data_IF_319390754068
#
_entry.id   IF_319390754068
#
_cell.length_a   1.000
_cell.length_b   1.000
_cell.length_c   1.000
_cell.angle_alpha   90.00
_cell.angle_beta   90.00
_cell.angle_gamma   90.00
#
_symmetry.space_group_name_H-M   'P 1'
#
loop_
_entity.id
_entity.type
_entity.pdbx_description
1 polymer ?
#
# COMPACT_ATOMS: atom_id res chain seq x y z
N UNK A 1 -20.36 2.39 3.66
CA UNK A 1 -19.24 2.20 2.30
C UNK A 1 -20.11 0.90 1.62
N UNK A 2 -19.84 0.88 0.32
CA UNK A 2 -20.50 0.46 -0.50
C UNK A 2 -19.50 -0.84 -1.01
N UNK A 3 -19.36 -1.95 -0.61
CA UNK A 3 -18.78 -3.04 -1.14
C UNK A 3 -19.08 -4.18 -2.41
N UNK A 4 -18.65 -4.99 -2.63
CA UNK A 4 -19.13 -5.95 -3.55
C UNK A 4 -20.11 -7.18 -3.27
N UNK A 5 -20.11 -7.21 -1.60
CA UNK A 5 -21.47 -7.90 -1.07
C UNK A 5 -22.98 -6.83 -1.64
N UNK A 6 -22.23 -5.62 -2.10
CA UNK A 6 -24.07 -4.95 -2.04
C UNK A 6 -24.28 -4.42 -3.43
N UNK A 7 -23.45 -5.53 -4.48
CA UNK A 7 -24.17 -6.02 -5.56
C UNK A 7 -23.92 -7.24 -6.08
N UNK A 8 -25.02 -7.43 -7.64
CA UNK A 8 -25.20 -8.37 -8.17
C UNK A 8 -24.15 -8.84 -9.28
N UNK A 9 -22.98 -9.15 -9.51
CA UNK A 9 -21.96 -8.95 -10.68
C UNK A 9 -22.88 -10.31 -11.90
N UNK A 10 -24.46 -10.78 -11.95
CA UNK A 10 -24.31 -11.33 -12.78
C UNK A 10 -24.83 -10.88 -14.20
N UNK A 11 -23.86 -11.28 -15.26
CA UNK A 11 -23.94 -10.98 -16.41
C UNK A 11 -23.14 -9.66 -16.44
N UNK A 12 -22.49 -9.24 -15.63
CA UNK A 12 -21.72 -7.45 -15.67
C UNK A 12 -20.56 -8.03 -15.72
N UNK A 13 -19.52 -7.35 -16.13
CA UNK A 13 -18.21 -7.02 -16.60
C UNK A 13 -17.69 -6.27 -15.47
N UNK A 14 -16.93 -6.75 -14.22
CA UNK A 14 -16.15 -6.33 -12.78
C UNK A 14 -14.77 -5.66 -13.14
N UNK A 15 -14.72 -4.28 -13.25
CA UNK A 15 -12.88 -3.87 -13.55
C UNK A 15 -12.58 -3.30 -12.37
N UNK A 16 -11.35 -4.39 -11.74
CA UNK A 16 -10.99 -4.46 -10.87
C UNK A 16 -9.70 -3.96 -10.37
N UNK A 17 -9.62 -2.96 -9.86
CA UNK A 17 -8.01 -2.38 -9.66
C UNK A 17 -7.53 -3.21 -8.39
N UNK A 18 -6.38 -4.10 -8.49
CA UNK A 18 -5.64 -4.91 -7.24
C UNK A 18 -4.53 -4.13 -7.68
N UNK A 19 -3.50 -4.83 -6.20
CA UNK A 19 -2.60 -4.67 -6.28
C UNK A 19 -1.63 -6.18 -6.35
N UNK A 20 -0.99 -6.23 -7.02
CA UNK A 20 -0.20 -7.46 -7.56
C UNK A 20 1.28 -7.18 -8.17
N UNK A 21 1.65 -5.73 -7.09
CA UNK A 21 3.13 -5.34 -6.89
C UNK A 21 4.09 -6.25 -6.34
N UNK A 22 4.35 -7.30 -6.55
CA UNK A 22 4.55 -8.72 -5.98
C UNK A 22 6.17 -8.91 -6.22
N UNK A 23 6.58 -9.18 -5.09
CA UNK A 23 8.55 -9.49 -5.24
C UNK A 23 8.53 -10.72 -6.16
N UNK A 24 9.70 -10.23 -6.89
CA UNK A 24 10.31 -11.18 -7.38
C UNK A 24 11.81 -11.95 -7.90
N UNK A 25 11.93 -12.83 -8.15
CA UNK A 25 13.74 -13.12 -8.41
C UNK A 25 14.29 -12.50 -9.07
N UNK A 26 15.33 -13.03 -9.88
CA UNK A 26 16.18 -13.02 -10.80
C UNK A 26 15.19 -13.53 -12.13
N UNK A 27 15.26 -14.47 -12.01
CA UNK A 27 14.04 -15.57 -12.95
C UNK A 27 12.58 -14.80 -13.10
N UNK A 28 12.47 -13.43 -12.73
CA UNK A 28 11.14 -13.23 -12.66
C UNK A 28 9.87 -14.06 -12.35
N UNK A 29 10.42 -14.98 -11.04
CA UNK A 29 9.16 -15.66 -10.64
C UNK A 29 8.58 -14.53 -9.52
N UNK A 30 7.64 -15.15 -8.87
CA UNK A 30 7.35 -14.48 -7.69
C UNK A 30 7.37 -14.94 -6.40
N UNK A 31 8.10 -14.18 -5.47
CA UNK A 31 8.86 -14.86 -4.40
C UNK A 31 7.64 -14.78 -3.05
N UNK A 32 7.07 -14.06 -3.28
CA UNK A 32 5.91 -13.74 -2.20
C UNK A 32 4.44 -13.10 -2.88
N UNK A 33 3.53 -14.25 -2.80
CA UNK A 33 1.97 -14.38 -3.38
C UNK A 33 0.66 -13.64 -2.77
N UNK A 34 1.47 -13.67 -1.18
CA UNK A 34 0.36 -12.84 -0.40
C UNK A 34 -0.58 -11.33 -0.66
N UNK A 35 -0.12 -10.61 -1.73
CA UNK A 35 -1.13 -9.56 -2.30
C UNK A 35 -2.13 -9.97 -3.22
N UNK A 36 -1.68 -11.64 -3.99
CA UNK A 36 -2.60 -11.96 -5.20
C UNK A 36 -3.86 -12.81 -3.82
N UNK A 37 -3.28 -13.51 -2.96
CA UNK A 37 -4.05 -14.50 -2.62
C UNK A 37 -5.30 -13.81 -1.35
N UNK A 38 -4.71 -12.30 -1.23
CA UNK A 38 -5.86 -11.19 -0.13
C UNK A 38 -6.71 -10.76 -1.06
N UNK A 39 -6.85 -10.67 -2.52
CA UNK A 39 -7.81 -10.19 -3.30
C UNK A 39 -8.60 -11.35 -4.29
N UNK A 40 -8.05 -12.66 -3.65
CA UNK A 40 -9.18 -14.04 -3.89
C UNK A 40 -10.67 -13.56 -3.41
N UNK A 41 -11.07 -13.39 -2.62
CA UNK A 41 -12.19 -13.21 -1.61
C UNK A 41 -13.12 -12.87 -2.76
N UNK A 42 -12.64 -11.61 -3.30
CA UNK A 42 -13.24 -10.26 -4.28
C UNK A 42 -13.43 -11.29 -5.23
N UNK A 43 -12.39 -11.49 -6.10
CA UNK A 43 -12.87 -12.17 -7.39
C UNK A 43 -13.68 -13.30 -7.37
N UNK A 44 -13.64 -14.09 -6.47
CA UNK A 44 -14.37 -15.53 -6.22
C UNK A 44 -16.04 -14.79 -6.12
N UNK A 45 -16.60 -13.76 -5.61
CA UNK A 45 -17.78 -13.08 -5.30
C UNK A 45 -18.00 -12.68 -6.34
N UNK A 46 -17.73 -12.22 -7.18
CA UNK A 46 -17.65 -11.51 -8.81
C UNK A 46 -17.67 -13.11 -9.68
N UNK A 47 -16.71 -13.25 -9.76
CA UNK A 47 -17.39 -15.16 -10.45
C UNK A 47 -18.56 -15.92 -10.07
N UNK A 48 -18.73 -16.05 -8.57
CA UNK A 48 -19.94 -16.83 -7.82
C UNK A 48 -21.28 -16.16 -8.34
N UNK A 49 -21.04 -14.61 -8.34
CA UNK A 49 -22.22 -14.12 -8.85
C UNK A 49 -22.58 -14.27 -10.08
N UNK A 50 -21.32 -14.95 -10.84
CA UNK A 50 -21.87 -15.28 -12.62
C UNK A 50 -21.47 -13.82 -12.90
N UNK A 51 -20.73 -13.45 -12.77
CA UNK A 51 -19.93 -12.03 -13.72
C UNK A 51 -18.86 -12.49 -14.10
N UNK A 52 -17.80 -11.79 -14.72
CA UNK A 52 -16.59 -11.81 -15.35
C UNK A 52 -15.61 -10.50 -14.54
N UNK A 53 -14.70 -10.78 -14.52
CA UNK A 53 -13.88 -10.26 -14.22
C UNK A 53 -12.66 -9.50 -14.50
N UNK A 54 -12.18 -8.70 -15.03
CA UNK A 54 -10.87 -7.56 -15.96
C UNK A 54 -10.03 -7.05 -14.59
N UNK A 55 -9.16 -7.79 -14.41
CA UNK A 55 -8.03 -7.05 -13.27
C UNK A 55 -7.14 -5.94 -14.13
N UNK A 56 -7.34 -5.04 -13.90
CA UNK A 56 -6.13 -3.76 -13.39
C UNK A 56 -5.09 -3.76 -12.23
N UNK A 57 -3.54 -3.65 -12.76
CA UNK A 57 -2.41 -3.70 -11.49
C UNK A 57 -1.47 -2.92 -11.89
N UNK A 58 -0.24 -2.75 -11.53
CA UNK A 58 1.19 -2.34 -11.67
C UNK A 58 1.86 -3.39 -10.93
N UNK A 59 3.04 -3.40 -11.94
CA UNK A 59 4.18 -4.03 -11.33
C UNK A 59 5.56 -2.97 -11.73
N UNK A 60 6.27 -2.63 -10.52
CA UNK A 60 7.37 -2.16 -10.04
C UNK A 60 7.11 -0.58 -10.57
N UNK A 61 8.09 -0.14 -11.21
CA UNK A 61 8.31 1.31 -11.77
C UNK A 61 8.98 1.91 -12.97
N UNK A 62 8.06 1.52 -13.80
CA UNK A 62 8.61 1.50 -15.40
C UNK A 62 9.10 2.77 -15.99
N UNK A 63 8.34 3.89 -15.19
CA UNK A 63 7.94 5.19 -15.55
C UNK A 63 7.66 4.99 -17.00
N UNK A 64 6.98 4.57 -17.40
CA UNK A 64 5.91 5.31 -18.64
C UNK A 64 6.47 4.21 -19.94
N UNK A 65 7.44 3.22 -19.74
CA UNK A 65 8.11 2.55 -21.01
C UNK A 65 7.72 1.19 -20.66
N UNK A 66 7.45 0.57 -21.60
CA UNK A 66 7.09 -0.91 -21.97
C UNK A 66 9.02 -1.66 -21.56
N UNK A 67 8.92 -2.68 -20.54
CA UNK A 67 9.36 -3.31 -20.35
C UNK A 67 9.12 -4.87 -19.74
N UNK A 68 9.87 -5.99 -20.24
CA UNK A 68 9.88 -7.30 -19.91
C UNK A 68 9.95 -7.71 -18.77
N UNK A 69 11.24 -6.91 -17.62
CA UNK A 69 11.12 -7.09 -16.54
C UNK A 69 9.58 -6.72 -15.44
N UNK A 70 9.10 -6.07 -15.91
CA UNK A 70 7.69 -5.31 -15.67
C UNK A 70 6.28 -5.87 -15.95
N UNK A 71 6.67 -6.51 -17.22
CA UNK A 71 5.43 -7.12 -17.74
C UNK A 71 4.93 -7.75 -16.57
N UNK A 72 2.85 -7.95 -16.22
CA UNK A 72 2.29 -9.07 -15.63
C UNK A 72 2.42 -10.09 -16.37
N UNK A 73 2.73 -10.53 -17.71
CA UNK A 73 3.04 -11.89 -18.13
C UNK A 73 3.53 -12.28 -17.47
N UNK A 74 4.67 -12.10 -16.93
CA UNK A 74 5.64 -12.96 -15.88
C UNK A 74 4.53 -13.36 -14.74
N UNK A 75 3.36 -12.84 -14.20
CA UNK A 75 2.89 -13.29 -12.97
C UNK A 75 2.25 -13.53 -13.23
N UNK A 76 1.32 -14.14 -14.37
CA UNK A 76 0.09 -15.29 -14.99
C UNK A 76 0.03 -16.36 -14.07
N UNK A 77 1.65 -17.10 -14.28
CA UNK A 77 1.15 -18.35 -13.76
C UNK A 77 0.59 -18.68 -12.25
N UNK A 78 1.20 -17.63 -11.45
CA UNK A 78 0.78 -17.35 -10.51
C UNK A 78 -0.33 -16.86 -9.43
N UNK A 79 -0.84 -16.48 -10.49
CA UNK A 79 -2.18 -15.68 -9.98
C UNK A 79 -3.08 -16.80 -10.28
N UNK A 80 -2.99 -17.84 -11.88
CA UNK A 80 -3.81 -18.44 -11.85
C UNK A 80 -3.70 -19.76 -10.86
N UNK A 81 -2.25 -20.16 -10.04
CA UNK A 81 -2.63 -20.70 -9.84
C UNK A 81 -2.95 -20.30 -7.84
N UNK A 82 -2.73 -19.06 -8.02
CA UNK A 82 -3.68 -19.05 -6.42
C UNK A 82 -5.59 -18.75 -6.80
N UNK A 83 -5.61 -18.36 -7.84
CA UNK A 83 -7.05 -18.00 -8.61
C UNK A 83 -8.07 -19.41 -8.55
N UNK A 84 -7.15 -20.25 -8.67
CA UNK A 84 -7.73 -21.98 -9.50
C UNK A 84 -8.52 -21.79 -10.59
N UNK A 85 -7.78 -20.83 -11.47
CA UNK A 85 -8.69 -20.63 -12.73
C UNK A 85 -7.51 -20.19 -13.37
N UNK A 86 -8.02 -20.32 -14.64
CA UNK A 86 -7.56 -19.99 -15.78
C UNK A 86 -7.65 -18.03 -15.73
N UNK A 87 -6.40 -17.61 -16.69
CA UNK A 87 -6.57 -16.10 -16.42
C UNK A 87 -6.18 -15.57 -17.95
N UNK A 88 -6.89 -15.11 -18.81
CA UNK A 88 -6.43 -15.00 -20.43
C UNK A 88 -5.58 -13.67 -19.88
N UNK A 89 -4.64 -12.91 -20.69
CA UNK A 89 -3.43 -11.89 -20.48
C UNK A 89 -3.81 -11.06 -21.96
N UNK A 90 -3.81 -9.94 -21.65
CA UNK A 90 -3.81 -8.89 -22.72
C UNK A 90 -2.75 -8.48 -22.47
N UNK A 91 -1.50 -8.27 -23.56
CA UNK A 91 -0.18 -7.19 -24.09
C UNK A 91 -0.57 -5.95 -24.00
N UNK A 92 -1.81 -5.67 -23.67
CA UNK A 92 -1.95 -3.83 -23.53
C UNK A 92 -3.08 -3.30 -22.60
N UNK A 93 -2.91 -2.35 -21.39
CA UNK A 93 -4.21 -2.39 -21.06
C UNK A 93 -5.30 -1.23 -21.38
N UNK A 94 -4.76 -0.71 -22.67
CA UNK A 94 -5.75 0.28 -23.63
C UNK A 94 -5.97 0.09 -25.23
N UNK A 95 -6.44 0.65 -26.06
CA UNK A 95 -6.27 0.21 -27.19
C UNK A 95 -7.36 -0.86 -28.13
N UNK A 96 -6.64 -1.06 -29.04
CA UNK A 96 -7.91 -2.04 -29.74
C UNK A 96 -8.02 -3.54 -29.33
N UNK A 97 -6.75 -4.21 -28.73
CA UNK A 97 -6.56 -5.76 -28.28
C UNK A 97 -7.60 -5.29 -27.22
N UNK A 98 -7.19 -4.59 -26.13
CA UNK A 98 -7.75 -4.65 -24.91
C UNK A 98 -9.32 -4.28 -25.24
N UNK A 99 -9.69 -3.76 -25.80
CA UNK A 99 -11.53 -3.46 -25.92
C UNK A 99 -12.11 -4.79 -27.02
N UNK A 100 -10.90 -5.60 -28.27
CA UNK A 100 -11.75 -6.58 -28.13
C UNK A 100 -11.94 -7.95 -26.91
N UNK A 101 -10.48 -7.98 -26.63
CA UNK A 101 -10.76 -8.94 -25.28
C UNK A 101 -11.34 -8.51 -24.54
N UNK A 102 -11.50 -7.14 -23.79
CA UNK A 102 -12.70 -7.13 -22.61
C UNK A 102 -14.59 -7.11 -23.27
N UNK A 103 -15.05 -6.91 -24.61
CA UNK A 103 -15.80 -7.06 -25.14
C UNK A 103 -16.11 -8.56 -25.14
N UNK A 104 -15.26 -9.42 -25.84
CA UNK A 104 -16.00 -11.22 -26.12
C UNK A 104 -16.14 -11.54 -24.63
N UNK A 105 -15.05 -11.53 -23.43
CA UNK A 105 -15.09 -11.69 -22.44
C UNK A 105 -16.75 -12.25 -21.36
N UNK A 106 -16.33 -13.40 -21.39
CA UNK A 106 -17.85 -14.37 -20.94
C UNK A 106 -17.87 -14.29 -19.43
N UNK A 107 -18.72 -14.67 -19.17
CA UNK A 107 -19.39 -14.99 -17.45
C UNK A 107 -18.85 -16.28 -17.07
N UNK A 108 -17.97 -15.98 -15.71
CA UNK A 108 -16.87 -16.96 -15.16
C UNK A 108 -15.50 -16.58 -15.65
N UNK A 109 -14.93 -15.86 -16.83
CA UNK A 109 -14.14 -15.75 -17.03
C UNK A 109 -13.20 -14.29 -16.37
N UNK A 110 -11.30 -14.57 -16.36
CA UNK A 110 -10.63 -13.55 -16.48
C UNK A 110 -9.77 -13.09 -17.54
N UNK A 111 -9.83 -12.16 -17.37
CA UNK A 111 -8.85 -11.06 -18.09
C UNK A 111 -8.12 -10.34 -17.03
N UNK A 112 -6.45 -10.26 -17.27
CA UNK A 112 -5.56 -9.68 -17.04
C UNK A 112 -4.93 -8.65 -17.82
N UNK A 113 -5.23 -6.97 -17.66
CA UNK A 113 -4.60 -6.48 -18.85
C UNK A 113 -3.37 -5.88 -18.47
N UNK A 114 -1.95 -5.21 -19.40
CA UNK A 114 -0.79 -5.84 -18.86
C UNK A 114 -0.53 -4.20 -17.78
N UNK A 115 0.61 -4.11 -17.46
CA UNK A 115 1.04 -3.16 -17.03
C UNK A 115 0.51 -1.82 -16.58
N UNK A 116 -0.39 -0.91 -16.43
CA UNK A 116 -0.85 0.63 -16.17
C UNK A 116 -0.20 1.13 -15.84
N UNK A 117 1.05 0.89 -15.42
CA UNK A 117 2.30 2.01 -15.05
C UNK A 117 3.19 2.37 -16.65
N UNK A 118 3.28 1.31 -17.48
CA UNK A 118 3.60 1.34 -18.92
C UNK A 118 3.21 2.78 -19.64
N UNK A 119 2.35 3.43 -18.91
CA UNK A 119 1.70 4.69 -19.38
C UNK A 119 1.47 5.65 -18.33
N UNK A 120 2.51 6.82 -18.59
CA UNK A 120 2.40 8.11 -17.78
C UNK A 120 1.26 8.20 -17.19
N UNK A 121 0.28 8.30 -18.01
CA UNK A 121 -1.14 8.79 -17.67
C UNK A 121 -1.74 8.23 -16.65
N UNK A 122 -1.02 6.95 -16.26
CA UNK A 122 -1.73 6.34 -15.30
C UNK A 122 -1.36 7.03 -13.83
N UNK A 123 -0.14 7.17 -13.44
CA UNK A 123 0.71 8.15 -11.95
C UNK A 123 0.27 9.89 -12.58
N UNK A 124 -0.30 9.98 -13.33
CA UNK A 124 0.00 11.49 -13.17
C UNK A 124 -2.27 12.01 -13.17
N UNK A 125 -2.98 11.01 -13.16
CA UNK A 125 -4.19 10.77 -13.20
C UNK A 125 -5.07 11.19 -14.36
N UNK A 126 -4.46 10.76 -15.41
CA UNK A 126 -5.17 11.02 -16.48
C UNK A 126 -6.76 10.98 -16.74
N UNK A 127 -7.26 12.21 -17.25
CA UNK A 127 -9.03 11.34 -17.09
C UNK A 127 -9.35 11.00 -18.55
N UNK A 128 -8.85 11.53 -19.33
CA UNK A 128 -9.00 10.23 -20.99
C UNK A 128 -8.62 8.83 -20.86
N UNK A 129 -7.22 8.47 -20.14
CA UNK A 129 -6.70 6.91 -19.85
C UNK A 129 -7.55 6.62 -19.44
N UNK A 130 -8.20 7.38 -17.99
CA UNK A 130 -9.52 6.62 -16.73
C UNK A 130 -10.59 6.46 -17.57
N UNK A 131 -11.05 6.81 -18.72
CA UNK A 131 -12.28 7.56 -19.74
C UNK A 131 -12.06 5.79 -19.98
N UNK A 132 -10.62 5.70 -21.13
CA UNK A 132 -10.93 4.65 -21.80
C UNK A 132 -10.54 3.19 -21.17
N UNK A 133 -10.17 2.70 -19.81
CA UNK A 133 -10.42 2.23 -18.91
C UNK A 133 -11.92 1.88 -18.62
N UNK A 134 -12.22 3.16 -18.33
CA UNK A 134 -13.86 2.67 -17.85
C UNK A 134 -15.01 2.04 -18.76
N UNK A 135 -14.56 2.29 -20.06
CA UNK A 135 -15.26 1.58 -21.17
C UNK A 135 -15.51 -0.19 -21.24
N UNK A 136 -14.33 -0.66 -20.61
CA UNK A 136 -14.19 -2.00 -20.34
C UNK A 136 -15.27 -3.01 -19.29
N UNK A 137 -15.84 -1.87 -18.46
CA UNK A 137 -16.40 -2.74 -17.45
C UNK A 137 -18.04 -2.09 -17.20
N UNK A 138 -18.71 -2.98 -16.46
CA UNK A 138 -20.02 -2.38 -16.08
C UNK A 138 -19.98 -2.01 -14.84
N UNK A 139 -19.19 -2.91 -13.54
CA UNK A 139 -18.96 -1.56 -12.61
C UNK A 139 -17.71 -1.69 -12.30
N UNK A 140 -16.80 -0.72 -11.55
CA UNK A 140 -15.40 -0.80 -11.03
C UNK A 140 -15.96 -0.84 -9.35
N UNK A 141 -14.42 -1.80 -9.35
CA UNK A 141 -14.07 -2.52 -7.66
C UNK A 141 -12.60 -1.72 -7.85
N UNK A 142 -12.54 -1.69 -6.37
CA UNK A 142 -10.87 -0.89 -6.11
C UNK A 142 -10.67 -1.86 -4.69
N UNK A 143 -9.89 -2.86 -4.80
CA UNK A 143 -9.38 -4.02 -4.05
C UNK A 143 -7.68 -3.70 -3.77
N UNK A 144 -7.57 -2.47 -4.11
CA UNK A 144 -5.82 -1.91 -3.72
C UNK A 144 -5.66 -1.02 -2.66
N UNK A 145 -5.10 -1.34 -1.67
CA UNK A 145 -5.34 -0.48 -0.14
C UNK A 145 -3.99 0.35 -0.32
N UNK A 146 -2.92 -0.60 -0.85
CA UNK A 146 -1.26 0.05 -0.76
C UNK A 146 -1.53 0.95 -1.81
N UNK A 147 -2.52 1.27 -2.92
CA UNK A 147 -1.99 2.46 -3.62
C UNK A 147 -3.29 3.43 -3.42
N UNK A 148 -4.13 3.23 -2.74
CA UNK A 148 -5.50 4.06 -2.21
C UNK A 148 -5.41 5.74 -2.04
N UNK A 149 -3.97 5.99 -1.52
CA UNK A 149 -4.08 7.20 -1.04
C UNK A 149 -3.46 8.21 -2.63
N UNK A 150 -3.64 7.49 -3.32
CA UNK A 150 -2.86 8.45 -4.87
C UNK A 150 -3.64 8.42 -5.64
N UNK A 151 -4.15 9.85 -6.27
CA UNK A 151 -4.83 10.23 -7.53
C UNK A 151 -4.68 9.71 -8.84
N UNK A 152 -3.87 8.17 -8.99
CA UNK A 152 -3.99 7.68 -9.99
C UNK A 152 -5.24 7.38 -10.94
N UNK A 153 -5.14 7.41 -12.53
CA UNK A 153 -6.05 7.46 -13.01
C UNK A 153 -7.35 6.20 -13.06
N UNK A 154 -6.78 4.66 -13.05
CA UNK A 154 -7.33 3.66 -12.75
C UNK A 154 -7.87 3.66 -10.84
N UNK A 155 -7.25 4.27 -9.58
CA UNK A 155 -7.95 4.34 -8.57
C UNK A 155 -8.72 5.12 -8.05
N UNK A 156 -8.53 6.52 -8.62
CA UNK A 156 -9.40 7.71 -7.89
C UNK A 156 -10.37 8.25 -9.82
N UNK A 157 -9.44 8.75 -10.60
CA UNK A 157 -10.04 9.46 -11.56
C UNK A 157 -11.21 8.07 -11.76
N UNK A 158 -11.00 7.06 -12.20
CA UNK A 158 -11.40 6.38 -13.21
C UNK A 158 -12.98 5.90 -11.92
N UNK A 159 -12.66 5.93 -11.01
CA UNK A 159 -14.07 6.30 -10.08
C UNK A 159 -15.11 7.55 -10.48
N UNK A 160 -15.53 8.13 -11.31
CA UNK A 160 -15.87 9.20 -11.37
C UNK A 160 -16.76 8.97 -12.92
N UNK A 161 -16.11 7.87 -13.21
CA UNK A 161 -17.11 7.30 -14.36
C UNK A 161 -17.98 5.90 -14.26
N UNK A 162 -17.94 5.88 -12.92
CA UNK A 162 -19.21 4.78 -11.96
C UNK A 162 -19.81 5.26 -11.13
N UNK A 163 -20.26 6.09 -11.20
CA UNK A 163 -21.21 6.96 -10.15
C UNK A 163 -22.25 5.79 -9.78
N UNK A 164 -22.86 5.20 -10.01
CA UNK A 164 -23.50 4.60 -9.03
C UNK A 164 -23.08 2.85 -8.82
N UNK A 165 -22.06 2.37 -9.75
CA UNK A 165 -21.47 0.93 -9.75
C UNK A 165 -20.46 1.23 -9.47
N UNK A 166 -19.91 1.77 -8.33
CA UNK A 166 -18.52 1.57 -7.62
C UNK A 166 -18.53 1.25 -6.57
N UNK A 167 -17.60 -0.18 -6.08
CA UNK A 167 -17.40 -0.83 -5.01
C UNK A 167 -16.28 -0.69 -4.53
N UNK A 168 -16.02 -1.19 -2.61
CA UNK A 168 -14.81 -1.75 -2.10
C UNK A 168 -14.75 -3.07 -2.63
N UNK A 169 -13.29 -3.60 -2.96
CA UNK A 169 -13.29 -4.95 -3.00
C UNK A 169 -13.08 -5.62 -1.27
N UNK A 170 -12.94 -6.79 -0.94
CA UNK A 170 -13.29 -7.23 0.41
C UNK A 170 -11.74 -6.95 1.01
N UNK A 171 -10.88 -7.17 0.54
CA UNK A 171 -9.49 -6.44 1.38
C UNK A 171 -9.69 -4.71 1.72
N UNK A 172 -10.48 -4.02 0.56
CA UNK A 172 -10.08 -3.00 0.92
C UNK A 172 -11.14 -2.42 1.94
N UNK A 173 -12.17 -3.33 2.04
CA UNK A 173 -13.64 -3.46 3.11
C UNK A 173 -12.90 -3.69 4.59
N UNK A 174 -12.03 -5.24 4.42
CA UNK A 174 -11.40 -5.09 5.41
C UNK A 174 -10.53 -3.92 6.40
N UNK A 175 -9.83 -3.33 5.59
CA UNK A 175 -8.30 -2.26 5.96
C UNK A 175 -8.88 -1.19 6.41
N UNK A 176 -10.06 -0.89 5.65
CA UNK A 176 -11.29 0.23 6.09
C UNK A 176 -11.61 0.49 7.52
N UNK A 177 -12.02 -0.95 7.57
CA UNK A 177 -12.77 -1.78 8.89
C UNK A 177 -11.98 -1.39 10.12
N UNK A 178 -10.71 -1.80 9.17
CA UNK A 178 -9.17 -1.89 10.69
C UNK A 178 -9.16 -0.27 10.74
N UNK A 179 -9.08 0.35 10.01
CA UNK A 179 -8.33 2.10 10.24
C UNK A 179 -9.59 2.70 10.93
N UNK A 180 -10.31 2.22 10.91
CA UNK A 180 -11.87 3.02 11.89
C UNK A 180 -12.13 2.50 13.00
N UNK A 181 -11.50 1.47 13.15
CA UNK A 181 -11.57 0.57 14.62
C UNK A 181 -10.55 1.72 15.47
N UNK A 182 -9.63 1.73 14.66
CA UNK A 182 -8.35 2.37 15.57
C UNK A 182 -8.97 3.85 15.69
N UNK A 183 -9.67 4.30 14.53
CA UNK A 183 -9.28 5.88 14.58
C UNK A 183 -11.04 6.47 15.27
N UNK A 184 -11.79 5.22 15.38
CA UNK A 184 -13.26 5.98 16.04
C UNK A 184 -13.67 5.04 17.39
N UNK A 185 -14.35 3.51 17.08
CA UNK A 185 -14.22 3.08 18.52
C UNK A 185 -13.73 2.01 19.16
N UNK A 186 -12.18 2.19 18.64
CA UNK A 186 -11.22 0.74 19.15
C UNK A 186 -11.54 0.43 20.75
N UNK A 187 -11.49 -0.97 20.72
CA UNK A 187 -11.19 -0.92 22.00
C UNK A 187 -9.69 -0.52 22.70
N UNK A 188 -9.97 -0.12 23.87
CA UNK A 188 -8.86 0.84 24.58
C UNK A 188 -7.87 -0.24 25.29
N UNK A 189 -7.03 0.00 25.60
CA UNK A 189 -6.04 0.45 24.95
C UNK A 189 -5.54 0.74 23.75
N UNK A 190 -5.46 1.44 22.81
CA UNK A 190 -5.24 1.37 21.46
C UNK A 190 -3.44 2.00 21.51
N UNK A 191 -2.79 1.23 20.81
CA UNK A 191 -1.31 1.56 20.59
C UNK A 191 -0.72 2.04 19.59
N UNK A 192 -0.50 2.88 19.31
CA UNK A 192 0.40 3.31 17.52
C UNK A 192 1.68 2.93 17.39
N UNK A 193 2.75 2.48 16.75
CA UNK A 193 3.71 2.16 16.60
C UNK A 193 4.26 3.17 15.30
N UNK A 194 4.85 4.07 15.49
CA UNK A 194 5.87 4.89 14.05
C UNK A 194 7.39 4.50 14.28
N UNK A 195 7.49 4.24 13.06
CA UNK A 195 9.06 4.12 12.54
C UNK A 195 9.38 4.54 11.24
N UNK A 196 10.69 5.14 11.26
CA UNK A 196 11.18 5.44 10.12
C UNK A 196 12.52 6.50 10.56
N UNK A 197 13.53 7.08 9.60
CA UNK A 197 14.12 7.65 9.30
C UNK A 197 14.36 9.19 10.23
N UNK A 198 13.25 9.57 9.98
CA UNK A 198 12.52 11.37 9.71
C UNK A 198 11.19 11.66 10.72
N UNK A 199 11.60 12.69 11.87
CA UNK A 199 10.13 13.32 12.30
C UNK A 199 9.52 14.25 11.81
N UNK A 200 9.99 14.90 10.79
CA UNK A 200 9.67 16.00 10.07
C UNK A 200 8.50 15.36 8.91
N UNK A 201 8.87 14.07 8.65
CA UNK A 201 7.67 13.21 7.47
C UNK A 201 6.57 12.64 8.36
N UNK A 202 6.73 12.78 9.67
CA UNK A 202 5.54 12.05 10.20
C UNK A 202 4.44 12.97 11.31
N UNK A 203 5.57 14.48 11.13
CA UNK A 203 4.52 14.86 12.19
C UNK A 203 2.62 15.41 12.04
N UNK A 204 2.56 15.49 11.23
CA UNK A 204 1.01 15.25 10.63
C UNK A 204 0.08 13.63 11.30
N UNK A 205 0.53 13.06 10.68
CA UNK A 205 0.42 11.85 11.19
C UNK A 205 0.27 11.91 13.09
N UNK A 206 1.26 11.83 13.34
CA UNK A 206 1.53 11.83 14.87
C UNK A 206 0.34 12.72 15.32
N UNK A 207 0.46 14.15 15.40
CA UNK A 207 -0.44 14.86 15.20
C UNK A 207 -1.98 14.70 15.25
N UNK A 208 -2.31 14.15 14.06
CA UNK A 208 -3.59 13.68 14.28
C UNK A 208 -3.85 11.95 14.55
N UNK A 209 -3.23 11.21 15.02
CA UNK A 209 -3.49 10.17 16.00
C UNK A 209 -3.46 10.51 17.02
N UNK A 210 -2.68 11.71 18.18
CA UNK A 210 -2.45 11.56 19.04
C UNK A 210 -4.03 11.47 20.15
N UNK A 211 -4.92 11.94 19.37
CA UNK A 211 -6.38 11.83 19.90
C UNK A 211 -7.16 10.66 20.27
N UNK A 212 -6.93 9.76 19.07
CA UNK A 212 -7.42 8.09 19.07
C UNK A 212 -6.49 7.37 20.04
N UNK A 213 -5.04 7.57 20.25
CA UNK A 213 -4.45 6.69 21.04
C UNK A 213 -4.27 6.61 22.17
N UNK A 214 -3.68 5.69 22.92
CA UNK A 214 -3.59 5.47 24.39
C UNK A 214 -1.88 5.58 24.56
N UNK A 215 -1.40 5.27 23.39
CA UNK A 215 0.07 4.46 23.91
C UNK A 215 0.85 4.89 22.42
N UNK A 216 2.03 5.32 22.29
CA UNK A 216 2.56 5.92 21.27
C UNK A 216 4.21 5.42 21.41
N UNK A 217 4.46 4.21 20.72
CA UNK A 217 5.73 3.64 20.54
C UNK A 217 6.60 4.51 19.46
N UNK A 218 7.71 5.34 19.69
CA UNK A 218 8.53 5.55 18.19
C UNK A 218 10.22 5.06 18.46
N UNK A 219 10.10 4.59 17.26
CA UNK A 219 11.19 3.59 16.78
C UNK A 219 11.63 3.74 15.52
N UNK A 220 13.16 3.20 15.42
CA UNK A 220 13.80 3.68 14.01
C UNK A 220 14.53 5.07 14.13
N UNK A 221 15.15 5.35 13.05
CA UNK A 221 16.40 6.29 13.15
C UNK A 221 15.50 7.88 13.57
N UNK A 222 14.54 7.49 13.59
CA UNK A 222 13.42 8.90 14.36
C UNK A 222 13.64 8.90 15.44
N UNK A 223 13.85 8.20 16.35
CA UNK A 223 13.80 7.85 17.54
C UNK A 223 14.96 8.78 18.69
N UNK A 224 16.36 8.54 17.54
CA UNK A 224 17.34 9.33 17.61
C UNK A 224 17.05 10.87 17.85
N UNK A 225 16.29 11.67 17.38
CA UNK A 225 16.22 12.87 17.53
C UNK A 225 15.40 13.09 18.64
N UNK A 226 14.20 12.09 19.00
CA UNK A 226 14.15 12.34 20.35
C UNK A 226 14.96 12.09 21.55
N UNK A 227 15.92 11.01 21.14
CA UNK A 227 16.79 11.13 22.68
C UNK A 227 17.48 12.50 22.51
N UNK A 228 17.89 12.67 21.21
CA UNK A 228 19.19 13.70 21.61
C UNK A 228 18.02 14.84 21.85
N UNK A 229 16.57 15.04 21.71
CA UNK A 229 16.31 16.42 22.39
C UNK A 229 16.22 16.23 23.94
N UNK A 230 15.78 15.32 24.61
CA UNK A 230 16.12 14.71 25.91
C UNK A 230 17.54 14.48 26.20
N UNK A 231 18.13 15.30 25.87
CA UNK A 231 19.94 15.00 26.51
C UNK A 231 20.45 13.87 26.00
N UNK A 232 20.21 12.79 25.18
CA UNK A 232 21.13 11.77 25.19
C UNK A 232 22.58 12.06 23.94
N UNK A 233 23.04 11.30 24.01
CA UNK A 233 24.55 11.18 23.09
C UNK A 233 24.16 10.06 22.21
N UNK A 234 23.87 10.28 20.96
CA UNK A 234 23.57 9.51 20.13
C UNK A 234 24.28 8.90 19.13
N UNK A 235 26.05 9.16 18.95
CA UNK A 235 26.91 9.24 18.35
C UNK A 235 26.78 9.56 16.86
N UNK A 236 26.93 8.62 15.46
CA UNK A 236 26.64 9.01 14.53
C UNK A 236 25.58 8.77 13.89
N UNK A 237 24.15 8.51 14.75
CA UNK A 237 23.34 8.12 14.41
C UNK A 237 22.18 9.20 13.77
N UNK A 238 21.43 8.78 12.82
CA UNK A 238 20.41 9.70 11.39
C UNK A 238 19.96 10.76 13.47
N UNK A 239 20.34 11.69 12.54
CA UNK A 239 19.77 13.30 13.41
C UNK A 239 19.18 14.50 12.69
N UNK A 240 17.78 14.89 13.33
CA UNK A 240 17.22 16.03 11.91
C UNK A 240 17.57 17.25 13.31
N UNK A 241 18.82 17.81 13.56
CA UNK A 241 18.83 18.65 14.27
C UNK A 241 18.00 20.03 14.67
N UNK A 242 17.36 20.40 13.13
CA UNK A 242 16.25 21.56 13.58
C UNK A 242 15.32 21.22 13.78
N UNK A 243 14.66 19.62 14.32
CA UNK A 243 13.52 19.03 14.65
C UNK A 243 13.64 18.94 16.49
N UNK A 244 14.77 19.52 17.07
CA UNK A 244 15.02 18.71 18.46
C UNK A 244 13.59 19.58 19.42
N UNK A 245 13.10 20.69 18.91
CA UNK A 245 12.17 21.59 19.60
C UNK A 245 10.99 21.15 19.43
N UNK A 246 10.83 20.68 18.29
CA UNK A 246 9.46 20.13 17.70
C UNK A 246 9.39 18.40 18.24
N UNK A 247 10.31 17.82 18.52
CA UNK A 247 10.53 16.24 19.25
C UNK A 247 9.56 16.31 20.53
N UNK A 248 10.31 17.61 21.33
CA UNK A 248 9.77 17.74 22.83
C UNK A 248 8.71 18.40 22.58
N UNK A 249 8.37 19.27 21.82
CA UNK A 249 6.82 19.68 21.62
C UNK A 249 5.62 18.79 21.36
N UNK A 250 6.19 17.46 20.57
CA UNK A 250 5.11 16.29 20.17
C UNK A 250 5.41 15.46 21.71
N UNK A 251 6.69 15.44 22.67
CA UNK A 251 6.01 14.59 23.62
C UNK A 251 5.44 15.47 24.68
N UNK A 252 5.94 16.93 25.11
CA UNK A 252 4.50 17.48 25.81
C UNK A 252 2.85 17.53 25.49
N UNK A 253 2.63 17.90 23.93
CA UNK A 253 1.69 17.37 23.01
C UNK A 253 1.20 16.28 23.66
N UNK A 254 1.40 15.00 23.74
CA UNK A 254 1.41 13.60 23.61
C UNK A 254 0.92 13.41 25.99
N UNK A 255 1.64 13.87 26.23
CA UNK A 255 1.26 14.06 27.78
C UNK A 255 0.19 14.46 27.71
N UNK A 256 -0.33 16.05 27.43
CA UNK A 256 -0.82 16.89 27.93
C UNK A 256 -2.91 15.96 26.95
N UNK A 257 -2.60 15.01 26.34
CA UNK A 257 -3.51 14.08 25.83
C UNK A 257 -3.68 12.93 26.65
N UNK A 258 -2.94 12.44 27.48
CA UNK A 258 -2.68 11.84 28.39
C UNK A 258 -1.86 10.07 27.36
N UNK A 259 -1.54 10.51 26.45
CA UNK A 259 -1.06 9.86 25.67
C UNK A 259 0.69 9.29 26.38
N UNK A 260 0.37 7.81 26.63
CA UNK A 260 2.18 7.43 27.24
C UNK A 260 2.79 7.06 25.76
N UNK A 261 4.26 7.98 25.90
CA UNK A 261 5.03 8.06 25.04
C UNK A 261 6.19 7.10 25.14
N UNK A 262 6.46 5.95 24.25
CA UNK A 262 7.62 4.86 24.63
C UNK A 262 8.21 4.92 23.83
N UNK A 263 9.71 5.27 24.13
CA UNK A 263 11.45 5.40 23.38
C UNK A 263 12.04 4.04 23.50
N UNK A 264 12.37 3.55 22.64
CA UNK A 264 13.71 2.95 23.00
C UNK A 264 14.73 2.88 24.44
N UNK A 265 15.27 2.00 24.70
CA UNK A 265 15.65 2.35 25.99
C UNK A 265 17.48 1.48 25.39
N UNK A 266 17.55 0.95 25.00
CA UNK A 266 18.93 0.35 23.88
C UNK A 266 18.76 0.11 22.68
N UNK A 267 20.18 -0.08 21.95
CA UNK A 267 20.22 0.00 20.61
C UNK A 267 21.15 -0.91 20.16
N UNK A 268 21.36 -1.66 19.60
CA UNK A 268 22.05 -2.01 18.71
C UNK A 268 22.88 -1.34 17.88
N UNK A 269 23.83 -0.91 18.08
CA UNK A 269 25.33 -0.10 17.11
C UNK A 269 26.34 -0.82 16.21
N UNK A 270 26.58 -0.08 15.62
CA UNK A 270 27.09 -0.66 14.33
C UNK A 270 28.26 0.86 14.21
N UNK A 271 29.94 -0.05 13.62
CA UNK A 271 30.65 1.21 13.35
C UNK A 271 30.91 1.60 12.04
N UNK A 272 30.26 1.13 10.94
CA UNK A 272 29.89 1.38 9.52
C UNK A 272 28.42 0.75 9.17
N UNK A 273 27.42 1.52 8.17
CA UNK A 273 26.39 1.21 7.60
C UNK A 273 27.16 -0.29 6.73
N UNK A 274 26.98 -1.72 7.07
CA UNK A 274 27.60 -2.56 6.49
C UNK A 274 26.79 -4.30 7.25
N UNK A 275 26.27 -5.19 6.56
CA UNK A 275 25.97 -6.12 6.92
C UNK A 275 27.39 -7.00 7.83
N UNK A 276 28.54 -6.28 7.13
CA UNK A 276 29.93 -6.97 8.27
C UNK A 276 30.21 -6.44 9.10
N UNK A 277 29.63 -5.01 9.57
CA UNK A 277 29.93 -4.27 10.63
C UNK A 277 30.39 -5.20 11.89
N UNK A 278 30.87 -4.55 12.64
CA UNK A 278 30.97 -4.55 14.16
C UNK A 278 29.91 -4.01 14.80
N UNK A 279 29.21 -4.93 15.93
CA UNK A 279 28.01 -4.87 16.25
C UNK A 279 28.58 -4.76 18.41
N UNK A 280 27.54 -4.43 18.60
CA UNK A 280 27.19 -4.28 20.25
C UNK A 280 26.04 -3.61 20.48
N UNK A 281 25.42 -4.08 22.10
CA UNK A 281 24.07 -3.29 22.38
C UNK A 281 24.34 -2.48 23.62
N UNK A 282 24.00 -1.16 23.46
CA UNK A 282 24.05 0.10 24.50
C UNK A 282 22.91 0.25 24.75
N UNK A 283 23.46 1.38 25.96
CA UNK A 283 21.93 1.96 26.22
C UNK A 283 21.87 3.57 25.03
N UNK A 284 20.75 3.74 24.75
CA UNK A 284 20.42 4.56 23.96
C UNK A 284 21.33 6.29 24.09
N UNK A 285 20.94 6.13 25.07
CA UNK A 285 21.31 7.20 25.68
C UNK A 285 22.95 7.63 25.48
N UNK A 286 23.57 6.83 25.54
CA UNK A 286 24.88 6.63 25.52
C UNK A 286 25.82 6.00 24.52
N UNK A 287 25.49 6.66 23.05
CA UNK A 287 25.94 5.92 22.07
C UNK A 287 27.42 6.66 21.53
N UNK A 288 28.70 5.59 21.67
CA UNK A 288 29.29 6.44 21.38
C UNK A 288 30.00 6.94 20.13
N UNK A 289 30.98 8.02 20.34
CA UNK A 289 30.77 8.66 18.67
C UNK A 289 31.77 7.56 18.02
N UNK A 290 31.57 7.74 16.45
CA UNK A 290 31.95 6.43 15.51
C UNK A 290 31.14 5.70 15.53
N UNK A 291 30.25 5.56 16.44
CA UNK A 291 29.12 4.39 16.26
C UNK A 291 27.90 5.12 15.68
N UNK A 292 26.80 4.22 15.01
CA UNK A 292 25.88 4.55 14.40
C UNK A 292 24.71 3.53 14.86
N UNK A 293 23.33 4.01 15.73
CA UNK A 293 22.16 2.63 15.85
C UNK A 293 21.04 2.62 14.65
#
# INVERSE_FOLDING_TARGET
MKTVNDFNFKDKKALVRVDFNVPQSADLKVTDNTRIQAVKPTVDKILNDGGSVILMTHLGRPKGKVSEEFSLKNIVTEIESVLGREVKFCADCIGKEATDMTANLQPGEILLLENLRFYNEEESGDRDFAEKLSKYGDAYVNDAFGTAHRAHASTAIIAEFFPETKFFGLLMAKELEAVEKVLGSGEKPVTAILGGSKVSTKITIIENILPAIDNLIIGGGMAFTFIRALGGHIGNSLLEEDKLTLALEILEKAKAQNVKVFLPTDAVIADEFSNDADRKEVDIYDIPDGWMG
#
